data_IF_154728252784
#
_entry.id   IF_154728252784
#
_cell.length_a   1.000
_cell.length_b   1.000
_cell.length_c   1.000
_cell.angle_alpha   90.00
_cell.angle_beta   90.00
_cell.angle_gamma   90.00
#
_symmetry.space_group_name_H-M   'P 1'
#
loop_
_entity.id
_entity.type
_entity.pdbx_description
1 polymer ?
#
# COMPACT_ATOMS: atom_id res chain seq x y z
N UNK A 1 -36.83 32.15 51.59
CA UNK A 1 -38.10 31.92 53.21
C UNK A 1 -37.38 30.02 53.19
N UNK A 2 -37.38 29.59 54.43
CA UNK A 2 -37.67 28.47 55.65
C UNK A 2 -35.98 27.70 54.87
N UNK A 3 -35.21 26.96 55.72
CA UNK A 3 -35.09 27.43 57.34
C UNK A 3 -35.07 25.90 57.97
N UNK A 4 -34.10 25.88 58.78
CA UNK A 4 -34.06 24.21 59.86
C UNK A 4 -33.57 23.14 59.72
N UNK A 5 -33.02 22.63 60.76
CA UNK A 5 -32.83 22.59 61.52
C UNK A 5 -32.38 21.28 61.79
N UNK A 6 -31.38 21.12 63.44
CA UNK A 6 -30.62 19.80 63.59
C UNK A 6 -31.12 18.66 64.21
N UNK A 7 -30.23 17.87 64.80
CA UNK A 7 -30.40 16.77 65.62
C UNK A 7 -29.78 15.32 65.31
N UNK A 8 -29.45 14.56 65.33
CA UNK A 8 -28.97 14.57 67.59
C UNK A 8 -28.61 12.62 67.36
N UNK A 9 -27.40 12.65 67.88
CA UNK A 9 -26.76 11.36 68.95
C UNK A 9 -26.38 10.17 68.16
N UNK A 10 -26.02 9.63 68.68
CA UNK A 10 -25.03 8.15 68.98
C UNK A 10 -26.33 7.12 69.34
N UNK A 11 -25.51 5.66 70.02
CA UNK A 11 -24.67 5.07 69.92
C UNK A 11 -24.08 3.50 69.55
N UNK A 12 -22.81 2.80 69.38
CA UNK A 12 -22.80 1.49 69.85
C UNK A 12 -22.76 0.28 68.46
N UNK A 13 -21.49 -0.88 68.45
CA UNK A 13 -21.01 -1.15 69.83
C UNK A 13 -20.73 -2.73 69.15
N UNK A 14 -19.66 -3.55 69.91
CA UNK A 14 -19.27 -5.01 69.52
C UNK A 14 -17.72 -4.98 68.51
N UNK A 15 -16.93 -6.15 68.45
CA UNK A 15 -16.82 -6.56 69.75
C UNK A 15 -15.96 -7.83 69.31
N UNK A 16 -14.63 -8.13 69.20
CA UNK A 16 -14.08 -9.38 68.66
C UNK A 16 -12.28 -9.41 68.74
N UNK A 17 -11.77 -9.66 69.51
CA UNK A 17 -10.59 -10.30 69.98
C UNK A 17 -10.60 -11.73 69.27
N UNK A 18 -10.04 -12.58 68.94
CA UNK A 18 -8.49 -13.36 69.57
C UNK A 18 -8.25 -14.07 68.50
N UNK A 19 -6.67 -14.39 68.32
CA UNK A 19 -5.88 -15.16 69.33
C UNK A 19 -4.97 -16.25 68.36
N UNK A 20 -4.04 -15.97 67.74
CA UNK A 20 -2.68 -16.45 68.76
C UNK A 20 -2.16 -17.56 69.16
N UNK A 21 -1.08 -17.73 69.02
CA UNK A 21 0.04 -19.07 68.79
C UNK A 21 -0.04 -20.22 68.24
N UNK A 22 0.96 -20.69 67.89
CA UNK A 22 2.41 -20.93 67.58
C UNK A 22 2.99 -22.60 67.49
N UNK A 23 4.15 -22.22 67.51
CA UNK A 23 4.90 -23.68 67.89
C UNK A 23 6.03 -23.88 66.60
N UNK A 24 7.60 -24.21 66.62
CA UNK A 24 8.11 -24.24 65.48
C UNK A 24 8.65 -25.91 65.75
N UNK A 25 9.38 -26.54 64.91
CA UNK A 25 10.39 -27.50 64.83
C UNK A 25 10.63 -28.09 63.62
N UNK A 26 12.04 -27.69 62.48
CA UNK A 26 13.14 -28.53 62.97
C UNK A 26 13.31 -29.52 62.04
N UNK A 27 14.14 -28.87 60.98
CA UNK A 27 15.24 -29.67 60.44
C UNK A 27 15.49 -29.25 58.98
N UNK A 28 16.48 -29.45 58.44
CA UNK A 28 17.29 -28.74 57.62
C UNK A 28 17.20 -29.62 56.29
N UNK A 29 16.44 -30.13 55.85
CA UNK A 29 16.47 -31.09 54.50
C UNK A 29 16.20 -30.19 53.18
N UNK A 30 17.33 -30.63 51.99
CA UNK A 30 17.57 -30.07 51.47
C UNK A 30 16.64 -29.58 50.62
N UNK A 31 17.17 -28.16 50.57
CA UNK A 31 16.19 -26.98 49.65
C UNK A 31 15.48 -27.69 48.78
N UNK A 32 14.56 -27.84 48.91
CA UNK A 32 13.37 -28.36 48.35
C UNK A 32 12.68 -27.05 47.46
N UNK A 33 13.02 -26.32 46.51
CA UNK A 33 12.83 -25.28 45.18
C UNK A 33 11.23 -25.81 45.41
N UNK A 34 10.46 -24.75 46.04
CA UNK A 34 9.27 -24.53 46.33
C UNK A 34 8.68 -24.22 44.66
N UNK A 35 8.15 -25.45 43.95
CA UNK A 35 7.79 -25.14 42.58
C UNK A 35 6.37 -24.40 42.59
N UNK A 36 5.39 -24.15 43.36
CA UNK A 36 4.50 -23.56 43.72
C UNK A 36 4.58 -22.21 43.55
N UNK A 37 6.45 -21.51 44.27
CA UNK A 37 6.63 -20.33 43.89
C UNK A 37 6.98 -19.79 42.82
N UNK A 38 8.14 -20.83 42.13
CA UNK A 38 8.25 -20.93 40.70
C UNK A 38 7.07 -20.20 39.79
N UNK A 39 7.03 -18.52 39.40
CA UNK A 39 5.98 -18.04 38.41
C UNK A 39 6.14 -19.37 36.86
N UNK A 40 4.74 -19.76 36.48
CA UNK A 40 4.44 -20.33 35.86
C UNK A 40 5.31 -20.34 34.02
N UNK A 41 6.13 -19.04 34.15
CA UNK A 41 6.87 -18.67 33.27
C UNK A 41 8.56 -19.21 33.42
N UNK A 42 8.82 -19.60 34.84
CA UNK A 42 10.35 -19.58 35.12
C UNK A 42 10.39 -21.87 35.03
N UNK A 43 9.21 -22.08 35.53
CA UNK A 43 9.43 -23.40 35.39
C UNK A 43 9.43 -24.38 33.82
N UNK A 44 8.82 -23.16 32.80
CA UNK A 44 9.23 -23.94 31.46
C UNK A 44 10.84 -23.56 31.09
N UNK A 45 11.57 -23.20 31.71
CA UNK A 45 13.43 -23.28 31.64
C UNK A 45 13.16 -25.07 31.33
N UNK A 46 13.24 -25.79 31.45
CA UNK A 46 12.90 -27.05 30.48
C UNK A 46 12.65 -26.65 29.39
N UNK A 47 13.71 -26.29 28.06
CA UNK A 47 13.83 -26.16 26.97
C UNK A 47 12.79 -27.33 26.61
N UNK A 48 11.81 -27.67 26.28
CA UNK A 48 11.31 -28.35 24.94
C UNK A 48 12.06 -28.12 23.86
N UNK A 49 12.36 -29.17 23.10
CA UNK A 49 13.27 -28.99 21.55
C UNK A 49 12.65 -28.04 20.89
N UNK A 50 11.15 -28.28 21.26
CA UNK A 50 9.95 -27.39 20.79
C UNK A 50 10.23 -26.21 21.17
N UNK A 51 10.38 -25.31 22.41
CA UNK A 51 10.51 -23.99 22.11
C UNK A 51 11.86 -23.58 22.03
N UNK A 52 12.73 -24.22 22.04
CA UNK A 52 13.85 -23.97 21.43
C UNK A 52 13.98 -23.93 19.48
N UNK A 53 13.27 -24.85 18.94
CA UNK A 53 12.85 -24.75 17.50
C UNK A 53 12.08 -23.57 17.15
N UNK A 54 11.09 -23.18 17.93
CA UNK A 54 9.99 -21.94 17.73
C UNK A 54 11.26 -20.29 17.58
N UNK A 55 12.21 -20.69 18.45
CA UNK A 55 12.84 -19.41 18.78
C UNK A 55 13.69 -19.67 17.53
N UNK A 56 14.39 -20.52 16.90
CA UNK A 56 14.85 -20.34 15.64
C UNK A 56 14.40 -20.27 14.83
N UNK A 57 13.04 -20.80 14.43
CA UNK A 57 12.29 -20.68 13.65
C UNK A 57 11.50 -19.15 13.12
N UNK A 58 11.45 -18.41 14.36
CA UNK A 58 11.32 -16.86 14.39
C UNK A 58 12.12 -15.71 14.11
N UNK A 59 13.33 -16.26 14.26
CA UNK A 59 14.88 -16.00 13.93
C UNK A 59 14.93 -16.05 12.32
N UNK A 60 14.57 -17.38 12.23
CA UNK A 60 14.76 -17.13 10.23
C UNK A 60 13.34 -16.46 10.06
N UNK A 61 12.36 -16.14 10.15
CA UNK A 61 10.97 -15.21 9.94
C UNK A 61 11.45 -14.02 9.65
N UNK A 62 12.41 -13.31 10.33
CA UNK A 62 12.41 -12.08 10.51
C UNK A 62 14.08 -11.93 9.01
N UNK A 63 14.57 -12.57 8.85
CA UNK A 63 15.34 -12.33 6.99
C UNK A 63 13.77 -12.17 6.32
N UNK A 64 12.65 -13.18 6.22
CA UNK A 64 11.70 -12.90 5.57
C UNK A 64 10.67 -11.92 5.49
N UNK A 65 10.61 -11.46 6.89
CA UNK A 65 9.80 -10.33 7.32
C UNK A 65 10.09 -8.55 6.42
N UNK A 66 11.21 -8.22 6.28
CA UNK A 66 11.01 -7.12 5.78
C UNK A 66 10.57 -7.44 4.05
N UNK A 67 10.93 -8.44 3.71
CA UNK A 67 10.52 -8.55 2.23
C UNK A 67 9.03 -8.60 2.15
N UNK A 68 8.65 -9.32 2.99
CA UNK A 68 6.79 -9.47 3.22
C UNK A 68 6.07 -8.14 3.71
N UNK A 69 6.67 -7.23 4.32
CA UNK A 69 6.44 -5.77 4.56
C UNK A 69 6.55 -5.03 3.62
N UNK A 70 7.68 -4.92 2.72
CA UNK A 70 8.29 -4.00 1.76
C UNK A 70 7.61 -4.48 0.37
N UNK A 71 6.93 -5.93 0.18
CA UNK A 71 6.42 -6.57 -1.19
C UNK A 71 5.16 -5.69 -1.37
N UNK A 72 4.42 -6.05 -0.03
CA UNK A 72 2.92 -5.23 0.47
C UNK A 72 3.18 -3.45 0.23
N UNK A 73 3.80 -3.27 0.59
CA UNK A 73 4.08 -1.27 0.39
C UNK A 73 4.52 -0.95 -0.79
N UNK A 74 5.46 -1.86 -1.71
CA UNK A 74 5.63 -2.05 -3.42
C UNK A 74 4.60 -2.10 -3.99
N UNK A 75 3.51 -2.94 -3.37
CA UNK A 75 2.59 -3.38 -4.58
C UNK A 75 1.39 -2.25 -4.35
N UNK A 76 1.26 -1.60 -2.93
CA UNK A 76 0.08 -0.93 -2.57
C UNK A 76 0.60 0.60 -3.09
N UNK A 77 1.83 0.85 -2.79
CA UNK A 77 2.32 2.17 -3.95
C UNK A 77 2.16 1.94 -5.30
N UNK A 78 2.47 0.65 -5.73
CA UNK A 78 2.38 0.66 -7.47
C UNK A 78 0.70 0.60 -8.11
N UNK A 79 0.33 0.32 -6.75
CA UNK A 79 -1.46 0.04 -7.63
C UNK A 79 -1.67 1.55 -7.35
N UNK A 80 -1.66 2.34 -6.33
CA UNK A 80 -2.09 3.60 -6.58
C UNK A 80 -1.60 4.16 -7.46
N UNK A 81 -0.15 4.41 -7.57
CA UNK A 81 -0.04 4.83 -9.34
C UNK A 81 -0.46 4.38 -10.24
N UNK A 82 -0.95 3.13 -10.62
CA UNK A 82 -1.08 2.52 -11.89
C UNK A 82 -2.86 2.98 -11.93
N UNK A 83 -3.42 3.36 -10.27
CA UNK A 83 -4.87 3.82 -10.28
C UNK A 83 -4.38 4.90 -10.79
N UNK A 84 -3.71 6.24 -10.59
CA UNK A 84 -3.91 7.24 -10.67
C UNK A 84 -3.35 7.39 -12.47
N UNK A 85 -2.59 6.80 -12.92
CA UNK A 85 -1.96 7.16 -14.07
C UNK A 85 -3.28 6.74 -15.29
N UNK A 86 -4.17 5.16 -14.74
CA UNK A 86 -5.10 4.96 -15.58
C UNK A 86 -6.66 6.39 -15.50
N UNK A 87 -6.28 6.75 -14.08
CA UNK A 87 -7.70 7.60 -14.51
C UNK A 87 -7.57 8.93 -15.17
N UNK A 88 -5.86 9.44 -14.89
CA UNK A 88 -5.74 9.96 -16.49
C UNK A 88 -5.72 10.30 -17.90
N UNK A 89 -5.56 8.55 -18.03
CA UNK A 89 -5.44 8.07 -19.09
C UNK A 89 -6.53 7.97 -19.39
N UNK A 90 -7.94 7.91 -19.09
CA UNK A 90 -9.47 7.67 -19.12
C UNK A 90 -9.42 9.03 -19.42
N UNK A 91 -9.38 9.86 -18.68
CA UNK A 91 -10.02 11.22 -18.81
C UNK A 91 -9.32 11.73 -19.84
N UNK A 92 -8.15 12.12 -20.51
CA UNK A 92 -7.64 12.35 -21.67
C UNK A 92 -8.23 11.58 -22.68
N UNK A 93 -8.19 10.23 -23.00
CA UNK A 93 -8.65 9.11 -24.05
C UNK A 93 -10.03 9.09 -24.30
N UNK A 94 -11.08 9.05 -23.40
CA UNK A 94 -12.58 9.23 -23.54
C UNK A 94 -12.98 10.75 -23.64
N UNK A 95 -12.56 11.90 -23.10
CA UNK A 95 -13.32 13.02 -22.69
C UNK A 95 -13.56 13.58 -24.43
N UNK A 96 -12.72 13.53 -25.42
CA UNK A 96 -13.71 13.88 -26.89
C UNK A 96 -14.76 12.44 -27.20
N UNK A 97 -14.92 11.54 -26.49
CA UNK A 97 -15.93 10.63 -27.16
C UNK A 97 -16.96 11.13 -26.12
N UNK A 98 -17.04 11.11 -25.13
CA UNK A 98 -18.11 11.51 -23.71
C UNK A 98 -17.08 11.72 -22.49
N UNK A 99 -17.48 13.26 -22.07
CA UNK A 99 -17.38 13.88 -20.92
C UNK A 99 -17.66 12.88 -19.72
N UNK A 100 -18.83 12.42 -19.73
CA UNK A 100 -19.29 12.07 -18.56
C UNK A 100 -18.65 10.72 -18.48
N UNK A 101 -18.72 9.33 -19.46
CA UNK A 101 -17.91 8.32 -19.53
C UNK A 101 -16.47 8.75 -19.05
N UNK A 102 -16.00 9.32 -18.96
CA UNK A 102 -14.10 9.91 -18.94
C UNK A 102 -14.42 10.36 -17.32
N UNK A 103 -15.07 11.37 -16.61
CA UNK A 103 -15.62 11.34 -15.62
C UNK A 103 -16.10 10.23 -14.80
N UNK A 104 -16.89 9.03 -14.89
CA UNK A 104 -17.44 7.95 -14.38
C UNK A 104 -16.46 7.20 -14.18
N UNK A 105 -15.08 7.04 -15.32
CA UNK A 105 -14.12 6.05 -15.27
C UNK A 105 -12.90 6.65 -13.95
N UNK A 106 -13.12 7.50 -13.83
CA UNK A 106 -12.05 8.36 -13.06
C UNK A 106 -12.34 8.32 -11.84
N UNK A 107 -13.39 8.64 -11.49
CA UNK A 107 -14.29 8.02 -10.13
C UNK A 107 -13.75 6.70 -9.63
N UNK A 108 -14.06 5.52 -10.70
CA UNK A 108 -13.82 3.89 -10.21
C UNK A 108 -12.49 4.02 -9.75
N UNK A 109 -11.33 4.54 -10.24
CA UNK A 109 -10.21 4.60 -10.73
C UNK A 109 -9.77 5.30 -9.24
N UNK A 110 -10.31 6.06 -8.26
CA UNK A 110 -10.39 6.95 -7.45
C UNK A 110 -10.84 6.71 -6.11
N UNK A 111 -11.82 5.45 -6.73
CA UNK A 111 -12.63 4.80 -5.81
C UNK A 111 -11.64 3.62 -4.73
N UNK A 112 -11.06 3.35 -5.95
CA UNK A 112 -10.45 1.74 -5.64
C UNK A 112 -8.77 2.56 -5.35
N UNK A 113 -8.58 3.15 -5.75
CA UNK A 113 -7.05 4.12 -4.85
C UNK A 113 -7.38 4.88 -3.58
N UNK A 114 -8.79 5.16 -3.01
CA UNK A 114 -9.50 5.48 -1.65
C UNK A 114 -9.10 3.80 -1.01
N UNK A 115 -9.86 3.00 -1.38
CA UNK A 115 -9.81 1.97 -0.69
C UNK A 115 -8.62 0.86 -0.58
N UNK A 116 -7.70 1.34 -1.16
CA UNK A 116 -6.40 0.46 -0.92
C UNK A 116 -5.23 1.58 -0.08
N UNK A 117 -5.56 2.98 0.00
CA UNK A 117 -5.19 3.61 1.14
C UNK A 117 -5.81 3.38 1.87
N UNK A 118 -6.57 3.12 2.12
CA UNK A 118 -7.74 3.14 3.73
C UNK A 118 -7.39 1.90 4.25
N UNK A 119 -7.03 1.19 3.53
CA UNK A 119 -6.61 -0.65 3.82
C UNK A 119 -5.60 -0.20 4.08
N UNK A 120 -4.60 -0.03 3.69
CA UNK A 120 -3.08 -0.30 4.11
C UNK A 120 -2.55 0.95 4.71
N UNK A 121 -3.11 2.22 4.72
CA UNK A 121 -2.57 3.34 5.80
C UNK A 121 -3.22 3.53 6.60
N UNK A 122 -2.88 2.40 8.18
CA UNK A 122 -3.49 3.38 9.30
C UNK A 122 -2.18 4.06 9.65
N UNK A 123 -2.72 5.32 9.86
CA UNK A 123 -2.16 7.03 10.30
C UNK A 123 -3.14 7.30 11.42
N UNK A 124 -2.12 7.03 12.75
CA UNK A 124 -2.58 7.33 13.89
C UNK A 124 -3.37 9.00 13.89
N UNK A 125 -2.25 9.50 13.39
CA UNK A 125 -3.20 11.29 13.22
C UNK A 125 -3.89 11.36 12.23
N UNK A 126 -4.78 11.65 12.48
CA UNK A 126 -6.37 11.59 11.64
C UNK A 126 -6.01 12.87 10.30
N UNK A 127 -5.09 14.11 10.81
CA UNK A 127 -4.82 15.50 10.30
C UNK A 127 -4.00 14.32 8.78
N UNK A 128 -3.31 13.88 9.56
CA UNK A 128 -2.44 13.19 8.34
C UNK A 128 -2.93 12.48 7.59
N UNK A 129 -3.68 11.73 7.91
CA UNK A 129 -4.24 11.10 7.22
C UNK A 129 -5.14 11.83 5.98
N UNK A 130 -6.05 12.42 6.06
CA UNK A 130 -7.27 13.69 5.80
C UNK A 130 -6.07 13.75 4.33
N UNK A 131 -4.78 14.60 5.11
CA UNK A 131 -3.59 15.61 4.22
C UNK A 131 -3.67 14.57 2.77
N UNK A 132 -2.70 13.35 3.40
CA UNK A 132 -2.65 12.01 2.83
C UNK A 132 -3.61 11.95 1.34
N UNK A 133 -4.87 11.25 2.30
CA UNK A 133 -6.02 11.04 0.98
C UNK A 133 -6.37 12.44 0.12
N UNK A 134 -6.61 14.12 1.17
CA UNK A 134 -6.75 14.73 0.01
C UNK A 134 -5.70 15.10 -1.32
N UNK A 135 -4.33 14.93 -0.82
CA UNK A 135 -3.74 15.23 -1.90
C UNK A 135 -3.73 13.58 -3.17
N UNK A 136 -3.87 12.70 -2.60
CA UNK A 136 -4.12 11.42 -3.49
C UNK A 136 -5.19 11.27 -4.64
N UNK A 137 -6.58 12.25 -3.94
CA UNK A 137 -7.84 12.00 -4.55
C UNK A 137 -7.70 13.33 -5.18
N UNK A 138 -7.34 14.27 -4.39
CA UNK A 138 -8.08 16.07 -5.01
C UNK A 138 -6.90 16.13 -6.53
N UNK A 139 -6.13 15.52 -6.69
CA UNK A 139 -5.46 15.62 -7.94
C UNK A 139 -6.50 15.14 -9.51
N UNK A 140 -6.78 13.88 -9.39
CA UNK A 140 -8.00 13.46 -10.47
C UNK A 140 -9.32 14.03 -10.15
N UNK A 141 -9.99 14.38 -8.97
CA UNK A 141 -11.13 15.22 -8.82
C UNK A 141 -10.45 16.53 -9.77
N UNK A 142 -9.64 17.25 -9.86
CA UNK A 142 -9.47 19.09 -10.22
C UNK A 142 -9.53 18.44 -11.70
N UNK A 143 -8.49 17.03 -12.02
CA UNK A 143 -8.60 16.66 -13.43
C UNK A 143 -10.16 16.69 -14.32
N UNK A 144 -10.84 15.91 -13.43
CA UNK A 144 -12.41 15.89 -13.71
C UNK A 144 -13.29 17.31 -13.82
N UNK A 145 -12.87 18.10 -12.59
CA UNK A 145 -13.41 19.59 -12.80
C UNK A 145 -12.74 20.29 -14.07
N UNK A 146 -11.42 20.36 -14.46
CA UNK A 146 -11.09 20.89 -15.77
C UNK A 146 -11.24 20.01 -16.98
N UNK A 147 -11.99 18.72 -16.83
CA UNK A 147 -12.64 17.79 -18.15
C UNK A 147 -14.02 18.46 -18.47
N UNK A 148 -14.89 18.80 -17.24
CA UNK A 148 -16.30 19.26 -17.49
C UNK A 148 -16.68 20.79 -17.54
N UNK A 149 -15.52 21.35 -17.43
CA UNK A 149 -15.82 22.80 -17.35
C UNK A 149 -15.57 22.90 -19.01
N UNK A 150 -15.91 24.91 -19.24
CA UNK A 150 -15.77 24.98 -20.37
C UNK A 150 -15.17 26.58 -20.37
N UNK A 151 -15.01 26.85 -19.48
CA UNK A 151 -14.22 27.83 -18.93
C UNK A 151 -12.55 28.06 -19.00
N UNK A 152 -11.88 28.06 -19.91
CA UNK A 152 -10.55 28.00 -20.72
C UNK A 152 -9.90 28.32 -19.36
N UNK A 153 -10.16 29.43 -18.02
CA UNK A 153 -9.25 30.12 -17.44
C UNK A 153 -9.36 29.22 -16.31
N UNK A 154 -10.15 28.47 -15.77
CA UNK A 154 -10.51 27.69 -15.38
C UNK A 154 -9.61 26.16 -15.07
N UNK A 155 -9.86 25.72 -16.43
CA UNK A 155 -8.72 24.42 -17.10
C UNK A 155 -7.28 24.87 -17.20
N UNK A 156 -6.88 25.89 -17.37
CA UNK A 156 -5.57 26.31 -17.30
C UNK A 156 -5.01 26.46 -15.80
N UNK A 157 -5.94 26.40 -15.01
CA UNK A 157 -5.22 26.53 -13.55
C UNK A 157 -5.58 25.35 -12.91
N UNK A 158 -6.34 24.25 -13.03
CA UNK A 158 -6.74 23.18 -12.23
C UNK A 158 -5.71 22.25 -12.61
N UNK A 159 -5.71 22.05 -14.04
CA UNK A 159 -4.69 21.52 -14.76
C UNK A 159 -3.36 21.28 -13.98
N UNK A 160 -2.22 22.07 -13.31
CA UNK A 160 -1.44 22.16 -13.20
C UNK A 160 -1.47 22.22 -11.81
N UNK A 161 -2.28 22.14 -11.15
CA UNK A 161 -2.83 21.89 -9.45
C UNK A 161 -3.49 20.56 -9.60
N UNK A 162 -3.80 19.70 -10.41
CA UNK A 162 -4.24 18.64 -10.35
C UNK A 162 -2.40 17.49 -10.03
N UNK A 163 -1.39 17.91 -11.41
CA UNK A 163 -0.42 17.61 -11.05
C UNK A 163 0.36 17.82 -9.85
N UNK A 164 0.40 18.74 -9.32
CA UNK A 164 0.80 19.61 -8.16
C UNK A 164 0.59 18.86 -7.01
N UNK A 165 -0.89 18.56 -7.01
CA UNK A 165 -0.99 17.95 -5.81
C UNK A 165 -0.50 16.24 -5.76
N UNK A 166 -0.46 15.86 -7.04
CA UNK A 166 0.77 14.49 -6.93
C UNK A 166 2.09 14.68 -6.17
N UNK A 167 2.73 15.47 -7.17
CA UNK A 167 3.81 15.91 -6.91
C UNK A 167 4.35 16.32 -5.37
N UNK A 168 3.38 16.59 -4.84
CA UNK A 168 3.31 17.05 -3.36
C UNK A 168 3.52 15.75 -2.59
N UNK A 169 2.83 15.05 -3.01
CA UNK A 169 2.02 13.85 -2.53
C UNK A 169 3.59 12.74 -2.17
N UNK A 170 4.11 12.55 -3.71
CA UNK A 170 5.36 12.20 -4.07
C UNK A 170 6.57 12.57 -3.05
N UNK A 171 6.61 13.85 -3.05
CA UNK A 171 8.14 14.38 -2.59
C UNK A 171 7.61 14.21 -0.78
N UNK A 172 6.36 14.23 -0.25
CA UNK A 172 6.24 14.05 0.80
C UNK A 172 6.43 12.80 1.39
N UNK A 173 6.00 11.62 0.79
CA UNK A 173 6.30 10.16 0.66
C UNK A 173 8.05 10.38 0.35
N UNK A 174 8.69 10.91 -0.33
CA UNK A 174 9.80 10.41 -0.10
C UNK A 174 10.51 11.06 1.30
N UNK A 175 10.07 12.24 1.32
CA UNK A 175 10.70 13.03 2.81
C UNK A 175 10.20 11.89 4.41
N UNK A 176 9.15 11.16 4.05
CA UNK A 176 8.73 10.11 5.25
C UNK A 176 9.62 8.86 5.04
N UNK A 177 10.02 8.71 3.94
CA UNK A 177 10.37 6.98 3.32
C UNK A 177 12.28 7.29 3.41
N UNK A 178 12.93 8.53 3.66
CA UNK A 178 14.44 8.76 3.81
C UNK A 178 14.53 9.25 5.18
N UNK A 179 13.03 9.57 6.23
CA UNK A 179 13.55 10.13 7.46
C UNK A 179 13.25 8.45 8.45
N UNK A 180 11.99 7.66 8.13
CA UNK A 180 11.56 6.67 8.66
C UNK A 180 12.12 5.30 8.50
N UNK A 181 12.54 5.11 6.81
CA UNK A 181 13.30 3.83 7.03
C UNK A 181 14.62 4.02 7.17
N UNK A 182 15.13 5.08 8.48
CA UNK A 182 16.58 4.69 8.32
C UNK A 182 16.48 3.32 9.28
N UNK A 183 17.31 2.36 8.92
CA UNK A 183 17.69 1.57 9.40
C UNK A 183 17.80 1.63 11.29
N UNK A 184 16.79 2.01 12.43
CA UNK A 184 16.90 1.57 13.73
C UNK A 184 17.80 0.32 14.13
N UNK A 185 18.85 -0.05 14.46
CA UNK A 185 19.51 -0.88 14.65
C UNK A 185 18.92 -1.51 15.89
N UNK A 186 17.74 -1.32 16.54
CA UNK A 186 17.12 -2.23 17.26
C UNK A 186 16.22 -2.88 17.23
N UNK A 187 16.04 -4.14 16.50
CA UNK A 187 15.45 -4.61 15.93
C UNK A 187 15.00 -6.13 17.44
N UNK A 188 14.72 -5.89 18.58
CA UNK A 188 14.49 -6.41 19.10
C UNK A 188 12.97 -6.26 19.59
N UNK A 189 12.24 -5.64 19.30
CA UNK A 189 10.61 -5.93 19.01
C UNK A 189 9.72 -5.90 18.11
N UNK A 190 9.87 -7.17 17.77
CA UNK A 190 9.16 -7.69 16.01
C UNK A 190 7.68 -7.59 16.66
N UNK A 191 6.50 -6.57 15.87
CA UNK A 191 5.57 -7.37 16.31
C UNK A 191 4.72 -6.08 15.51
N UNK A 192 4.55 -4.71 15.22
CA UNK A 192 4.35 -3.52 14.95
C UNK A 192 5.25 -2.92 13.44
N UNK A 193 4.13 -3.28 11.99
CA UNK A 193 4.48 -3.33 11.19
C UNK A 193 4.47 -1.51 10.92
N UNK A 194 5.08 -0.77 9.71
CA UNK A 194 5.70 0.77 10.05
C UNK A 194 4.43 1.61 9.64
N UNK A 195 3.60 1.08 9.56
CA UNK A 195 1.77 2.07 10.04
C UNK A 195 0.87 1.60 11.15
N UNK A 196 1.62 0.59 11.85
CA UNK A 196 1.16 0.07 13.05
C UNK A 196 1.65 0.29 14.26
N UNK A 197 1.99 1.64 14.20
CA UNK A 197 3.19 2.07 15.68
C UNK A 197 2.32 2.96 16.05
N UNK A 198 1.01 2.56 16.85
CA UNK A 198 0.50 3.64 17.74
C UNK A 198 1.49 3.42 18.68
N UNK A 199 1.25 4.57 19.63
CA UNK A 199 2.20 5.19 20.74
C UNK A 199 1.90 4.21 21.82
N UNK A 200 2.78 3.27 22.08
CA UNK A 200 3.21 2.48 23.33
C UNK A 200 3.72 3.47 24.15
N UNK A 201 2.89 4.45 24.41
CA UNK A 201 3.81 5.84 25.18
C UNK A 201 3.20 6.21 26.64
N UNK A 202 3.15 4.97 27.25
CA UNK A 202 3.29 5.28 28.85
C UNK A 202 2.86 3.74 29.59
N UNK A 203 4.42 3.45 29.24
CA UNK A 203 4.81 2.58 30.69
C UNK A 203 5.34 3.65 31.63
N UNK A 204 4.18 4.32 32.52
CA UNK A 204 4.80 5.12 33.68
C UNK A 204 4.91 4.37 34.71
N UNK A 205 6.39 4.64 34.70
CA UNK A 205 7.13 4.18 36.29
C UNK A 205 6.89 2.89 36.71
N UNK A 206 7.74 1.93 36.89
CA UNK A 206 8.39 1.55 37.79
C UNK A 206 9.01 2.08 39.12
N UNK A 207 7.94 2.11 40.38
CA UNK A 207 8.53 3.06 41.69
C UNK A 207 8.22 1.40 42.63
N UNK A 208 9.72 1.79 43.01
CA UNK A 208 9.97 0.56 43.95
C UNK A 208 9.32 1.05 44.92
N UNK A 209 8.98 0.12 45.92
CA UNK A 209 8.60 0.30 47.36
C UNK A 209 9.44 0.51 48.39
N UNK A 210 9.31 1.95 48.88
CA UNK A 210 10.00 2.34 50.16
C UNK A 210 8.75 2.08 51.01
N UNK A 211 9.30 1.43 52.04
CA UNK A 211 8.77 1.02 53.46
C UNK A 211 8.65 2.41 54.75
N UNK A 212 7.54 2.64 54.79
CA UNK A 212 6.72 2.94 55.98
C UNK A 212 6.36 4.34 55.90
N UNK A 213 5.09 4.95 56.15
CA UNK A 213 4.51 5.87 56.30
C UNK A 213 2.77 5.88 56.29
N UNK A 214 2.32 6.29 57.71
CA UNK A 214 0.98 6.20 57.58
C UNK A 214 -0.14 7.27 57.12
N UNK A 215 -1.33 7.07 56.52
CA UNK A 215 -1.97 8.01 56.76
C UNK A 215 -3.14 7.12 55.23
N UNK A 216 -4.52 6.87 55.82
CA UNK A 216 -5.29 7.64 56.63
C UNK A 216 -6.45 8.15 55.62
N UNK A 217 -7.65 7.69 54.54
CA UNK A 217 -8.07 8.17 53.87
C UNK A 217 -8.91 7.94 53.29
N UNK A 218 -10.07 6.84 53.78
CA UNK A 218 -10.98 6.21 52.44
C UNK A 218 -12.02 7.44 52.00
N UNK A 219 -12.24 7.03 50.37
CA UNK A 219 -13.35 7.09 49.78
C UNK A 219 -13.72 6.75 48.65
N UNK A 220 -15.34 6.59 49.40
CA UNK A 220 -15.85 5.34 48.40
C UNK A 220 -16.80 7.04 47.09
N UNK A 221 -16.60 6.35 46.55
CA UNK A 221 -17.29 5.52 45.26
C UNK A 221 -18.33 5.75 44.08
N UNK A 222 -18.29 5.55 42.70
CA UNK A 222 -19.27 5.56 41.83
C UNK A 222 -19.07 4.60 41.07
N UNK A 223 -20.42 4.37 40.89
CA UNK A 223 -21.11 3.50 39.54
C UNK A 223 -20.86 3.36 38.67
N UNK A 224 -20.72 2.64 37.61
CA UNK A 224 -21.35 1.75 36.80
C UNK A 224 -20.42 1.09 35.53
N UNK A 225 -21.28 0.30 34.34
CA UNK A 225 -22.22 -0.99 34.46
C UNK A 225 -21.26 -1.79 33.87
N UNK A 226 -21.85 -3.43 33.67
CA UNK A 226 -21.44 -4.32 33.01
C UNK A 226 -21.43 -4.66 31.33
N UNK A 227 -20.51 -5.82 31.00
CA UNK A 227 -20.53 -5.76 29.51
C UNK A 227 -21.81 -6.48 29.55
N UNK A 228 -21.63 -6.36 27.94
CA UNK A 228 -22.66 -7.25 26.91
C UNK A 228 -21.52 -6.86 25.52
N UNK A 229 -21.03 -8.85 25.51
CA UNK A 229 -20.69 -8.78 24.59
C UNK A 229 -21.26 -9.64 23.44
N UNK A 230 -22.15 -8.62 22.44
CA UNK A 230 -22.64 -9.67 21.17
C UNK A 230 -21.80 -9.89 20.09
N UNK A 231 -21.10 -11.15 20.00
CA UNK A 231 -21.05 -11.81 18.87
C UNK A 231 -21.93 -11.46 17.91
N UNK A 232 -21.78 -11.50 16.44
CA UNK A 232 -22.39 -11.84 15.30
C UNK A 232 -22.58 -12.91 14.73
N UNK A 233 -22.92 -14.08 15.01
CA UNK A 233 -23.31 -14.96 14.23
C UNK A 233 -23.26 -14.97 13.30
N UNK A 234 -22.32 -15.70 11.97
CA UNK A 234 -21.92 -15.79 10.78
C UNK A 234 -23.33 -16.53 10.55
N UNK A 235 -23.99 -16.53 9.92
CA UNK A 235 -24.98 -17.00 8.95
C UNK A 235 -24.93 -17.41 8.15
N UNK A 236 -24.67 -18.80 7.57
CA UNK A 236 -24.00 -19.55 6.67
C UNK A 236 -25.60 -19.97 5.91
N UNK A 237 -25.57 -19.07 4.61
CA UNK A 237 -26.45 -19.61 3.38
C UNK A 237 -25.44 -20.21 2.40
N UNK A 238 -26.61 -21.63 1.92
CA UNK A 238 -25.86 -21.77 0.86
C UNK A 238 -26.74 -21.51 -0.10
N UNK A 239 -25.90 -21.36 -1.35
CA UNK A 239 -26.09 -20.77 -2.34
C UNK A 239 -25.76 -21.84 -3.63
N UNK A 240 -26.54 -22.62 -3.70
CA UNK A 240 -26.24 -23.35 -5.57
C UNK A 240 -26.03 -22.35 -6.44
N UNK A 241 -25.03 -22.40 -7.15
CA UNK A 241 -24.83 -22.10 -8.81
C UNK A 241 -24.19 -23.12 -9.92
N UNK A 242 -25.09 -23.80 -10.46
CA UNK A 242 -24.20 -24.61 -11.45
C UNK A 242 -24.47 -23.24 -12.53
N UNK A 243 -23.78 -23.97 -13.37
CA UNK A 243 -23.30 -22.93 -14.94
C UNK A 243 -22.16 -23.03 -15.11
N UNK A 244 -21.47 -23.34 -16.43
CA UNK A 244 -21.08 -22.98 -17.35
C UNK A 244 -19.46 -22.55 -17.91
N UNK A 245 -18.90 -23.86 -18.20
CA UNK A 245 -17.86 -24.17 -18.22
C UNK A 245 -17.16 -23.88 -19.76
N UNK A 246 -17.13 -22.77 -20.26
CA UNK A 246 -16.53 -22.28 -22.10
C UNK A 246 -14.92 -22.52 -21.55
N UNK A 247 -14.44 -22.97 -22.67
CA UNK A 247 -13.31 -23.59 -23.14
C UNK A 247 -13.06 -22.16 -23.71
N UNK A 248 -10.96 -22.18 -23.33
CA UNK A 248 -10.26 -21.17 -23.57
C UNK A 248 -8.72 -21.90 -23.40
N UNK A 249 -8.40 -22.48 -24.71
CA UNK A 249 -6.75 -22.72 -24.81
C UNK A 249 -5.43 -21.47 -24.70
N UNK A 250 -5.05 -21.67 -23.85
CA UNK A 250 -3.18 -20.71 -23.96
C UNK A 250 -2.77 -21.64 -23.59
N UNK A 251 -1.70 -22.14 -24.20
CA UNK A 251 -0.52 -23.03 -23.71
C UNK A 251 0.41 -22.29 -23.13
N UNK A 252 1.05 -22.89 -21.64
CA UNK A 252 2.32 -22.57 -21.19
C UNK A 252 2.99 -23.33 -20.30
N UNK A 253 4.23 -23.85 -20.51
CA UNK A 253 5.28 -24.56 -19.47
C UNK A 253 5.24 -25.72 -19.14
N UNK A 254 5.77 -26.32 -19.61
CA UNK A 254 5.90 -27.96 -19.00
C UNK A 254 6.49 -28.27 -18.07
N UNK A 255 5.50 -28.04 -16.94
CA UNK A 255 5.50 -28.18 -15.23
C UNK A 255 5.74 -29.78 -14.78
N UNK A 256 6.83 -30.74 -14.87
CA UNK A 256 6.72 -31.84 -14.72
C UNK A 256 6.54 -32.02 -13.46
N UNK A 257 4.84 -32.31 -13.68
CA UNK A 257 4.27 -33.41 -12.26
C UNK A 257 4.51 -34.50 -11.90
N UNK A 258 5.40 -34.37 -10.58
CA UNK A 258 5.83 -35.69 -10.32
C UNK A 258 4.28 -36.35 -9.74
N UNK A 259 3.85 -37.52 -10.55
CA UNK A 259 2.86 -38.31 -10.02
C UNK A 259 2.93 -38.96 -9.36
N UNK A 260 2.89 -38.84 -8.20
CA UNK A 260 2.58 -39.83 -6.76
C UNK A 260 1.52 -41.06 -7.22
N UNK A 261 2.06 -41.87 -8.07
CA UNK A 261 1.55 -42.89 -8.12
C UNK A 261 1.45 -43.62 -6.82
N UNK A 262 0.16 -44.34 -6.72
CA UNK A 262 -1.19 -44.63 -5.63
C UNK A 262 -0.93 -45.99 -6.22
N UNK A 263 -0.45 -46.74 -6.14
CA UNK A 263 0.00 -48.08 -6.46
C UNK A 263 -0.22 -48.81 -4.93
N UNK A 264 -1.15 -49.45 -4.67
CA UNK A 264 -1.39 -50.44 -3.81
C UNK A 264 -1.43 -50.10 -1.92
N UNK A 265 -2.74 -50.33 -1.54
CA UNK A 265 -2.15 -50.63 -0.44
C UNK A 265 -1.27 -51.13 0.16
N UNK A 266 0.20 -51.00 1.06
CA UNK A 266 1.10 -51.55 1.36
C UNK A 266 0.42 -51.52 2.67
N UNK A 267 0.52 -52.97 3.33
CA UNK A 267 0.12 -53.34 4.48
C UNK A 267 0.26 -52.28 5.61
N UNK A 268 -0.21 -51.86 6.38
CA UNK A 268 0.12 -51.39 7.48
C UNK A 268 1.50 -51.13 8.40
N UNK A 269 2.04 -52.48 8.38
CA UNK A 269 3.05 -53.13 8.85
C UNK A 269 4.31 -52.13 8.01
N UNK A 270 4.07 -52.07 6.74
CA UNK A 270 5.70 -51.91 5.76
C UNK A 270 5.54 -50.39 5.69
N UNK A 271 4.49 -49.46 6.01
CA UNK A 271 4.21 -48.10 6.56
C UNK A 271 4.77 -47.54 7.37
N UNK A 272 4.35 -48.46 8.74
CA UNK A 272 4.90 -48.02 10.18
C UNK A 272 6.73 -48.42 10.17
N UNK A 273 7.02 -49.65 9.36
CA UNK A 273 8.55 -50.16 9.05
C UNK A 273 9.43 -48.80 8.21
N UNK A 274 8.68 -48.08 7.07
CA UNK A 274 9.25 -47.57 6.37
C UNK A 274 9.72 -45.65 7.55
N UNK A 275 8.33 -45.58 8.27
CA UNK A 275 8.26 -44.51 9.00
C UNK A 275 9.58 -44.66 9.86
N UNK A 276 9.73 -46.02 10.61
CA UNK A 276 11.12 -46.19 11.66
C UNK A 276 12.50 -46.34 10.97
N UNK A 277 12.22 -46.84 9.71
CA UNK A 277 13.43 -46.24 8.95
C UNK A 277 13.99 -45.37 8.88
N UNK A 278 12.90 -44.22 8.36
CA UNK A 278 13.16 -42.83 8.01
C UNK A 278 13.72 -42.18 9.48
N UNK A 279 12.91 -42.64 10.29
CA UNK A 279 13.39 -41.96 11.90
C UNK A 279 14.51 -42.25 12.57
N UNK A 280 14.85 -43.65 11.75
CA UNK A 280 16.11 -44.56 12.52
C UNK A 280 17.32 -43.39 11.61
N UNK A 281 17.13 -43.39 10.10
CA UNK A 281 17.80 -42.26 9.34
C UNK A 281 18.36 -41.00 9.49
N UNK A 282 17.16 -40.68 10.12
CA UNK A 282 17.15 -38.93 10.53
C UNK A 282 17.46 -39.02 11.51
N UNK A 283 17.81 -39.79 12.73
CA UNK A 283 18.14 -39.83 13.77
C UNK A 283 19.59 -40.15 13.33
N UNK A 284 20.06 -40.76 12.54
CA UNK A 284 22.04 -41.11 12.59
C UNK A 284 22.14 -40.37 11.79
N UNK A 285 21.76 -39.62 10.72
CA UNK A 285 22.04 -38.49 10.01
C UNK A 285 22.58 -37.22 10.99
N UNK A 286 21.48 -36.80 11.70
CA UNK A 286 21.76 -36.14 13.29
C UNK A 286 22.78 -36.66 13.92
N UNK A 287 23.27 -37.40 14.46
CA UNK A 287 24.85 -37.80 14.93
C UNK A 287 25.92 -37.66 14.57
N UNK A 288 25.84 -37.92 13.12
CA UNK A 288 26.79 -37.31 12.66
C UNK A 288 27.25 -35.49 11.91
N UNK A 289 26.32 -35.09 12.40
CA UNK A 289 26.71 -33.36 12.50
C UNK A 289 26.14 -32.97 14.34
N UNK A 290 26.33 -33.79 14.95
CA UNK A 290 26.51 -33.11 16.63
C UNK A 290 28.24 -32.69 16.94
N UNK A 291 28.85 -32.28 15.61
CA UNK A 291 29.98 -31.92 15.80
C UNK A 291 29.93 -30.16 15.56
N UNK A 292 28.89 -29.56 15.71
CA UNK A 292 28.85 -27.80 15.63
C UNK A 292 27.17 -27.80 16.03
N UNK A 293 26.99 -27.94 16.96
CA UNK A 293 25.69 -27.32 18.21
C UNK A 293 25.20 -25.83 17.61
N UNK A 294 25.81 -25.29 16.54
CA UNK A 294 25.75 -23.88 16.05
C UNK A 294 24.81 -24.25 14.87
N UNK A 295 23.67 -23.46 15.15
CA UNK A 295 22.37 -23.30 13.65
C UNK A 295 22.67 -22.05 13.33
N UNK A 296 22.86 -21.92 11.79
CA UNK A 296 23.02 -21.03 10.96
C UNK A 296 22.29 -19.55 10.89
N UNK A 297 21.48 -19.45 12.22
CA UNK A 297 20.88 -18.02 12.31
C UNK A 297 21.35 -17.48 13.73
N UNK A 298 22.22 -18.19 14.64
CA UNK A 298 23.82 -18.11 15.51
C UNK A 298 24.68 -17.12 14.60
N UNK A 299 25.05 -17.67 13.52
CA UNK A 299 26.41 -16.93 12.38
C UNK A 299 26.11 -15.76 12.36
N UNK A 300 27.03 -14.94 13.16
CA UNK A 300 27.02 -13.06 12.79
C UNK A 300 26.72 -12.87 11.24
N UNK A 301 27.41 -13.61 10.13
CA UNK A 301 27.42 -13.74 8.86
C UNK A 301 25.40 -13.75 8.68
N UNK A 302 24.86 -14.23 9.51
CA UNK A 302 23.03 -13.83 8.97
C UNK A 302 22.61 -13.10 9.59
N UNK A 303 23.16 -12.42 10.29
CA UNK A 303 22.86 -11.04 10.81
C UNK A 303 23.27 -9.44 9.79
N UNK A 304 24.57 -9.96 9.36
CA UNK A 304 25.28 -9.56 8.72
C UNK A 304 24.31 -9.88 7.35
N UNK A 305 23.74 -10.55 7.03
CA UNK A 305 22.74 -10.84 5.38
C UNK A 305 21.84 -10.10 5.70
N UNK A 306 21.13 -10.72 6.54
CA UNK A 306 19.85 -9.87 6.97
C UNK A 306 19.62 -8.60 6.94
N UNK A 307 20.68 -7.64 8.01
CA UNK A 307 20.99 -6.40 7.85
C UNK A 307 21.10 -5.25 6.05
N UNK A 308 22.16 -6.48 5.58
CA UNK A 308 22.25 -6.32 3.95
C UNK A 308 21.06 -6.77 3.38
N UNK A 309 20.38 -7.51 3.32
CA UNK A 309 19.08 -7.60 2.44
C UNK A 309 18.01 -6.27 3.09
N UNK A 310 17.64 -6.35 4.27
CA UNK A 310 16.96 -5.16 4.58
C UNK A 310 17.42 -3.74 4.28
N UNK A 311 18.63 -3.95 3.81
CA UNK A 311 19.04 -2.23 3.56
C UNK A 311 18.88 -1.90 2.42
N UNK A 312 19.15 -3.18 1.83
CA UNK A 312 18.84 -2.96 -0.31
C UNK A 312 17.39 -2.87 -0.51
N UNK A 313 16.39 -3.81 0.40
CA UNK A 313 15.40 -3.37 -0.03
C UNK A 313 14.61 -2.08 0.33
N UNK A 314 15.08 -1.54 1.44
CA UNK A 314 14.92 0.49 1.86
C UNK A 314 15.19 1.20 0.84
N UNK A 315 16.82 0.54 0.25
CA UNK A 315 17.35 1.67 -0.89
C UNK A 315 16.31 1.31 -2.09
N UNK A 316 15.68 0.27 -2.37
CA UNK A 316 15.02 -0.01 -3.74
C UNK A 316 13.82 0.74 -3.34
N UNK A 317 12.81 0.78 -2.60
CA UNK A 317 11.92 1.42 -2.26
C UNK A 317 11.92 2.99 -2.47
N UNK A 318 13.08 3.13 -1.85
CA UNK A 318 13.56 4.84 -1.48
C UNK A 318 13.56 5.16 -3.48
N UNK A 319 14.29 4.64 -4.05
CA UNK A 319 14.49 4.62 -5.44
C UNK A 319 13.22 5.10 -6.10
N UNK A 320 11.99 3.71 -6.13
CA UNK A 320 10.92 3.80 -6.42
C UNK A 320 9.95 4.81 -5.94
N UNK A 321 10.04 4.98 -5.08
CA UNK A 321 9.15 6.75 -4.72
C UNK A 321 9.88 8.06 -5.48
N UNK A 322 11.30 7.95 -5.09
CA UNK A 322 12.18 9.06 -6.01
C UNK A 322 11.61 8.96 -7.53
N UNK A 323 11.55 8.48 -8.30
CA UNK A 323 11.41 7.74 -9.60
C UNK A 323 9.47 8.22 -9.67
N UNK A 324 9.03 7.79 -8.97
CA UNK A 324 7.54 8.60 -8.74
C UNK A 324 7.48 9.98 -8.61
N UNK A 325 8.14 10.28 -7.49
CA UNK A 325 8.40 12.18 -7.44
C UNK A 325 8.89 12.50 -8.74
N UNK A 326 10.00 12.49 -9.49
CA UNK A 326 10.26 12.69 -10.50
C UNK A 326 9.46 12.67 -11.79
N UNK A 327 8.55 11.68 -11.68
CA UNK A 327 8.09 11.28 -13.14
C UNK A 327 6.39 12.43 -12.84
N UNK A 328 6.06 12.79 -11.94
CA UNK A 328 4.92 13.47 -11.41
C UNK A 328 5.28 15.24 -11.34
N UNK A 329 6.86 15.40 -11.26
CA UNK A 329 7.03 16.99 -11.24
C UNK A 329 7.31 16.92 -12.72
N UNK A 330 7.92 16.07 -13.25
CA UNK A 330 8.05 16.28 -14.79
C UNK A 330 6.54 16.42 -15.59
N UNK A 331 5.84 16.07 -15.06
CA UNK A 331 4.37 16.37 -15.37
C UNK A 331 3.53 17.20 -15.00
N UNK A 332 4.36 17.62 -14.00
CA UNK A 332 3.42 19.71 -13.47
C UNK A 332 4.22 20.32 -14.35
N UNK A 333 5.93 20.64 -14.24
CA UNK A 333 6.55 21.56 -15.45
C UNK A 333 5.84 21.26 -16.35
N UNK A 334 5.70 19.55 -17.61
CA UNK A 334 4.97 20.32 -18.77
C UNK A 334 3.85 20.61 -18.56
N UNK A 335 2.77 20.55 -17.61
CA UNK A 335 1.44 21.05 -17.41
C UNK A 335 1.60 22.53 -17.42
N UNK A 336 2.43 23.50 -16.40
CA UNK A 336 2.91 25.40 -16.68
C UNK A 336 2.87 24.99 -17.74
N UNK A 337 4.03 24.49 -18.49
CA UNK A 337 4.73 24.75 -19.60
C UNK A 337 3.53 24.69 -20.46
N UNK A 338 2.77 23.74 -20.44
CA UNK A 338 1.55 24.26 -22.02
C UNK A 338 0.33 24.87 -21.37
N UNK A 339 0.28 25.04 -20.17
CA UNK A 339 -1.34 25.78 -19.91
C UNK A 339 -0.76 27.07 -19.35
N UNK A 340 0.28 27.57 -19.10
CA UNK A 340 0.25 28.68 -18.39
C UNK A 340 1.77 29.69 -19.59
N UNK A 341 2.56 29.10 -20.02
CA UNK A 341 3.61 29.23 -20.89
C UNK A 341 3.42 29.28 -22.34
N UNK A 342 2.74 28.22 -23.09
CA UNK A 342 2.66 28.30 -24.42
C UNK A 342 1.33 29.58 -24.56
N UNK A 343 0.35 29.90 -23.76
CA UNK A 343 -0.46 30.67 -24.28
C UNK A 343 0.26 32.41 -24.15
N UNK A 344 1.23 33.07 -23.03
CA UNK A 344 1.80 33.69 -23.27
C UNK A 344 2.47 33.44 -24.16
N UNK A 345 3.67 32.70 -24.03
CA UNK A 345 4.50 33.18 -25.79
C UNK A 345 3.13 32.91 -27.40
N UNK A 346 2.30 32.69 -27.38
CA UNK A 346 1.35 32.36 -28.59
C UNK A 346 0.65 34.09 -28.47
N UNK A 347 0.60 34.86 -27.45
CA UNK A 347 -0.12 35.82 -27.30
C UNK A 347 1.50 36.97 -27.34
N UNK A 348 2.52 36.28 -26.96
CA UNK A 348 4.31 37.50 -27.10
C UNK A 348 4.32 37.22 -28.60
N UNK A 349 4.28 35.93 -29.52
CA UNK A 349 4.56 35.95 -31.00
C UNK A 349 3.98 37.67 -31.31
N UNK A 350 4.67 38.54 -31.90
CA UNK A 350 3.95 39.07 -32.34
C UNK A 350 3.31 38.91 -33.68
N UNK A 351 2.89 40.15 -34.36
CA UNK A 351 2.25 39.75 -35.46
C UNK A 351 3.47 40.05 -36.54
N UNK A 352 4.36 39.73 -36.71
CA UNK A 352 5.32 39.56 -37.55
C UNK A 352 4.88 38.20 -38.28
N UNK A 353 3.93 37.76 -38.48
CA UNK A 353 3.26 36.98 -39.30
C UNK A 353 1.93 37.36 -39.54
N UNK A 354 1.18 38.02 -38.87
CA UNK A 354 -0.16 38.83 -38.76
C UNK A 354 -0.42 39.41 -39.98
N UNK A 355 0.49 40.29 -40.06
CA UNK A 355 0.12 41.14 -41.90
C UNK A 355 0.13 39.95 -42.80
N UNK A 356 0.09 38.61 -43.09
CA UNK A 356 -0.39 37.70 -43.90
C UNK A 356 -0.93 36.77 -43.53
N UNK A 357 -1.32 36.39 -42.30
CA UNK A 357 -2.44 35.62 -41.82
C UNK A 357 -3.76 35.89 -42.10
N UNK A 358 -4.54 35.98 -43.10
CA UNK A 358 -5.68 36.08 -42.71
C UNK A 358 -6.42 35.05 -41.66
N UNK A 359 -7.56 35.49 -41.03
CA UNK A 359 -7.91 34.43 -40.31
C UNK A 359 -7.92 33.00 -40.74
N UNK A 360 -8.10 31.77 -39.93
CA UNK A 360 -7.99 30.75 -40.22
C UNK A 360 -9.58 30.24 -40.93
N UNK A 361 -9.63 30.24 -42.33
CA UNK A 361 -10.82 30.32 -43.12
C UNK A 361 -10.71 28.95 -43.27
N UNK A 362 -12.05 28.68 -42.44
CA UNK A 362 -12.53 26.75 -42.87
C UNK A 362 -12.93 27.12 -44.25
N UNK A 363 -11.71 26.12 -44.54
CA UNK A 363 -11.69 26.25 -46.15
C UNK A 363 -12.81 24.34 -45.92
N UNK A 364 -14.13 24.55 -46.15
CA UNK A 364 -14.57 23.51 -46.78
C UNK A 364 -14.22 22.74 -47.62
N UNK A 365 -13.63 21.80 -47.95
CA UNK A 365 -12.97 20.88 -48.81
C UNK A 365 -13.73 19.44 -48.70
N UNK A 366 -14.42 19.35 -49.65
CA UNK A 366 -15.04 17.80 -50.37
C UNK A 366 -13.66 17.27 -50.28
N UNK A 367 -13.59 16.37 -49.28
CA UNK A 367 -12.30 15.14 -49.60
C UNK A 367 -12.84 14.01 -50.37
N UNK A 368 -12.20 13.16 -51.07
CA UNK A 368 -12.65 11.99 -51.86
C UNK A 368 -13.22 10.70 -51.00
N UNK A 369 -12.80 10.73 -50.12
CA UNK A 369 -13.25 9.71 -49.05
C UNK A 369 -13.70 10.41 -47.77
N UNK A 370 -14.67 10.26 -46.99
CA UNK A 370 -14.73 10.63 -45.61
C UNK A 370 -13.78 10.10 -44.37
N UNK A 371 -12.94 8.70 -44.99
CA UNK A 371 -11.91 8.22 -44.30
C UNK A 371 -10.07 8.71 -44.72
N UNK A 372 -10.13 9.82 -45.61
CA UNK A 372 -9.25 10.84 -45.84
C UNK A 372 -8.90 10.92 -44.61
N UNK A 373 -7.09 10.87 -44.25
CA UNK A 373 -6.59 11.34 -43.20
C UNK A 373 -5.45 11.96 -43.59
N UNK A 374 -5.38 13.74 -43.70
CA UNK A 374 -4.09 14.19 -43.93
C UNK A 374 -2.43 14.21 -43.12
N UNK A 375 -1.71 13.64 -43.64
CA UNK A 375 -0.39 12.95 -42.51
C UNK A 375 0.73 14.21 -42.83
N UNK A 376 0.62 15.18 -44.49
CA UNK A 376 1.23 16.11 -44.13
C UNK A 376 0.65 17.28 -45.08
N UNK A 377 0.83 18.32 -45.31
CA UNK A 377 0.73 19.67 -46.07
C UNK A 377 2.02 20.84 -46.42
N UNK A 378 1.60 20.80 -47.96
CA UNK A 378 2.51 21.78 -48.42
C UNK A 378 1.85 22.93 -49.33
N UNK A 379 2.71 23.85 -49.21
CA UNK A 379 2.01 25.18 -50.06
C UNK A 379 3.09 25.65 -51.03
N UNK A 380 3.02 25.54 -52.34
CA UNK A 380 3.86 26.20 -53.25
C UNK A 380 2.80 27.05 -54.31
N UNK A 381 3.75 28.36 -54.51
CA UNK A 381 2.54 29.17 -55.50
C UNK A 381 1.14 29.46 -55.54
N UNK A 382 0.64 29.25 -54.44
CA UNK A 382 -0.52 29.72 -53.68
C UNK A 382 -1.49 28.86 -54.02
N UNK A 383 -0.94 27.34 -54.21
CA UNK A 383 -1.66 26.21 -54.50
C UNK A 383 -0.93 25.23 -53.17
N UNK A 384 -2.07 24.82 -52.59
CA UNK A 384 -2.30 23.97 -51.41
C UNK A 384 -2.57 22.56 -51.56
N UNK A 385 -0.94 21.68 -50.76
CA UNK A 385 -1.14 19.98 -51.56
C UNK A 385 -1.10 19.24 -50.02
N UNK A 386 -2.03 18.37 -50.38
CA UNK A 386 -2.41 17.48 -48.91
C UNK A 386 -2.11 16.07 -49.34
N UNK A 387 -1.47 15.31 -48.47
CA UNK A 387 -0.73 13.61 -48.64
C UNK A 387 -1.40 12.88 -47.61
N UNK A 388 -2.02 11.30 -48.02
CA UNK A 388 -2.32 10.99 -46.81
C UNK A 388 -1.17 9.34 -46.90
N UNK A 389 -0.21 9.53 -47.01
CA UNK A 389 1.33 8.90 -47.13
C UNK A 389 1.24 8.44 -48.51
N UNK A 390 0.26 7.92 -49.52
CA UNK A 390 0.50 7.74 -50.94
C UNK A 390 0.19 8.61 -52.28
N UNK A 391 -0.96 9.02 -51.49
CA UNK A 391 -1.58 10.37 -52.67
C UNK A 391 -1.12 11.66 -52.01
N UNK A 392 -1.09 11.89 -53.41
CA UNK A 392 -1.36 13.89 -52.90
C UNK A 392 -2.74 14.45 -53.55
N UNK A 393 -3.01 15.13 -53.10
CA UNK A 393 -4.49 15.78 -53.49
C UNK A 393 -4.17 17.19 -53.54
N UNK A 394 -4.62 17.97 -54.74
CA UNK A 394 -4.18 19.61 -54.59
C UNK A 394 -5.63 20.09 -54.24
N UNK A 395 -5.93 21.28 -53.40
CA UNK A 395 -7.00 21.86 -52.52
C UNK A 395 -7.20 23.06 -53.34
N UNK A 396 -8.69 22.98 -53.62
CA UNK A 396 -8.87 23.98 -54.74
C UNK A 396 -8.13 24.14 -55.92
N UNK A 397 -8.23 23.19 -56.74
CA UNK A 397 -7.69 23.40 -58.12
C UNK A 397 -8.44 24.14 -58.91
N UNK A 398 -8.18 25.49 -59.28
CA UNK A 398 -8.87 26.49 -59.95
C UNK A 398 -9.99 26.58 -59.38
N UNK A 399 -10.52 26.55 -58.03
CA UNK A 399 -11.29 27.22 -57.04
C UNK A 399 -12.41 26.86 -56.92
N UNK A 400 -12.34 25.35 -56.99
CA UNK A 400 -13.07 24.42 -57.06
C UNK A 400 -13.08 24.01 -55.22
N UNK A 401 -14.59 23.47 -54.72
CA UNK A 401 -14.25 23.35 -53.21
C UNK A 401 -14.08 22.16 -53.06
N UNK A 402 -13.38 21.32 -53.66
CA UNK A 402 -12.93 20.04 -53.75
C UNK A 402 -11.41 19.36 -53.92
N UNK A 403 -10.68 18.36 -53.22
CA UNK A 403 -9.52 17.68 -53.27
C UNK A 403 -9.57 17.02 -54.68
N UNK A 404 -8.44 17.16 -55.25
CA UNK A 404 -8.51 16.75 -56.64
C UNK A 404 -7.47 15.79 -56.14
N UNK A 405 -6.99 14.28 -56.36
CA UNK A 405 -5.71 13.82 -57.10
C UNK A 405 -4.95 14.37 -58.18
N UNK A 406 -3.79 14.92 -57.23
CA UNK A 406 -2.77 15.12 -58.40
C UNK A 406 -1.77 14.32 -58.85
N UNK A 407 -1.10 14.07 -59.94
CA UNK A 407 0.01 13.06 -60.37
C UNK A 407 1.22 13.04 -59.49
N UNK A 408 1.12 12.26 -58.69
CA UNK A 408 2.51 11.39 -57.74
C UNK A 408 3.22 10.30 -58.72
N UNK A 409 4.46 11.32 -59.03
CA UNK A 409 5.41 10.52 -59.61
C UNK A 409 5.91 9.26 -58.90
N UNK A 410 6.07 9.39 -57.42
CA UNK A 410 6.53 8.22 -56.92
C UNK A 410 5.73 6.92 -56.49
N UNK A 411 6.39 6.26 -56.55
CA UNK A 411 5.65 4.38 -56.52
C UNK A 411 6.21 4.16 -55.07
N UNK A 412 6.95 5.13 -54.40
CA UNK A 412 7.32 4.37 -52.69
C UNK A 412 6.10 5.32 -52.00
N UNK A 413 6.10 5.27 -50.71
CA UNK A 413 5.51 6.16 -50.01
C UNK A 413 6.12 7.13 -49.36
N UNK A 414 5.17 8.67 -49.51
CA UNK A 414 5.56 10.03 -49.14
C UNK A 414 6.19 9.75 -47.59
N UNK A 415 7.55 10.16 -47.15
CA UNK A 415 7.60 9.49 -45.79
C UNK A 415 7.69 11.21 -44.60
#
# INVERSE_FOLDING_TARGET
ARGGVAGRAAPGGFGGQTGSFGSQGSEPDAAGVNLEDATPLESLVKRTTHTWYLTKFAQFMRLWQPYDTYAKYSMGLGIVSLGQGSAYFCLGRLRPLSVWAAVFLTFVFLFMVLQITMQNFKVDKPILRYSVMALLVGGPCLAAIGAVTEFEGLRQTVVPFAFLAHAVFWLVALKIAMHELRPKHDCVNGGQGFWNRGDTGKADGSEAPDELGASGGGRAGLQGPRASERRPRLAQEPGDRDGEQERGESGYGDARTVRFRSDGAAPAADARAAARKWLSQGAADSALHQGSDHWPTDDDEFEEKANATSSNITAATRLTIFACGVLWSSMFIWSVAKHWIDPLTMKLRPARGAALADPPVDLEVAWPSPLFRPRGVACAGGRYFVEDGFRVFEVFPGGAKRAVEGPCGLHRPIV
#
